data_IF_081436270367
#
_entry.id   IF_081436270367
#
_cell.length_a   1.000
_cell.length_b   1.000
_cell.length_c   1.000
_cell.angle_alpha   90.00
_cell.angle_beta   90.00
_cell.angle_gamma   90.00
#
_symmetry.space_group_name_H-M   'P 1'
#
loop_
_entity.id
_entity.type
_entity.pdbx_description
1 polymer ?
#
# COMPACT_ATOMS: atom_id res chain seq x y z
N UNK A 1 22.34 22.24 -3.65
CA UNK A 1 21.56 22.03 -4.67
C UNK A 1 19.90 22.28 -4.48
N UNK A 2 18.96 22.80 -5.80
CA UNK A 2 17.65 22.96 -5.07
C UNK A 2 17.25 21.31 -4.94
N UNK A 3 15.76 21.78 -4.21
CA UNK A 3 15.11 20.35 -3.49
C UNK A 3 14.43 20.31 -4.19
N UNK A 4 14.04 18.61 -4.86
CA UNK A 4 13.15 17.94 -6.17
C UNK A 4 11.67 18.11 -5.16
N UNK A 5 10.68 18.24 -6.36
CA UNK A 5 9.63 17.99 -6.15
C UNK A 5 9.60 16.60 -5.53
N UNK A 6 8.47 15.81 -4.58
CA UNK A 6 8.30 14.65 -4.55
C UNK A 6 8.03 14.00 -5.82
N UNK A 7 7.10 14.52 -6.20
CA UNK A 7 6.73 13.85 -7.29
C UNK A 7 7.68 13.24 -8.30
N UNK A 8 8.72 14.20 -8.22
CA UNK A 8 9.83 14.05 -9.50
C UNK A 8 10.69 12.73 -9.37
N UNK A 9 10.70 12.25 -7.75
CA UNK A 9 11.15 11.29 -7.68
C UNK A 9 11.19 9.90 -6.92
N UNK A 10 9.85 9.99 -6.84
CA UNK A 10 8.86 9.21 -5.67
C UNK A 10 8.77 8.27 -6.17
N UNK A 11 8.26 7.86 -7.74
CA UNK A 11 8.51 6.25 -7.84
C UNK A 11 9.87 5.55 -8.29
N UNK A 12 10.77 6.26 -8.16
CA UNK A 12 12.03 5.79 -7.91
C UNK A 12 12.20 5.23 -6.53
N UNK A 13 11.57 5.79 -5.55
CA UNK A 13 11.25 4.76 -4.20
C UNK A 13 10.69 3.67 -3.33
N UNK A 14 10.10 3.39 -4.89
CA UNK A 14 9.24 2.15 -4.60
C UNK A 14 9.37 1.15 -5.99
N UNK A 15 10.07 1.33 -7.00
CA UNK A 15 10.79 0.11 -8.02
C UNK A 15 11.51 -0.13 -8.08
N UNK A 16 11.62 -0.90 -6.79
CA UNK A 16 12.27 -1.83 -6.26
C UNK A 16 11.95 -3.46 -6.38
N UNK A 17 11.36 -3.55 -7.17
CA UNK A 17 11.17 -5.62 -7.62
C UNK A 17 11.71 -5.62 -8.95
N UNK A 18 12.31 -7.18 -8.62
CA UNK A 18 12.95 -7.80 -9.34
C UNK A 18 12.55 -9.05 -9.63
N UNK A 19 13.25 -9.70 -10.64
CA UNK A 19 12.81 -11.28 -10.65
C UNK A 19 14.09 -12.13 -10.15
N UNK A 20 13.83 -12.60 -9.18
CA UNK A 20 15.27 -13.31 -8.65
C UNK A 20 15.65 -14.43 -9.36
N UNK A 21 17.11 -14.66 -9.20
CA UNK A 21 17.66 -15.87 -10.07
C UNK A 21 18.14 -16.82 -9.28
N UNK A 22 18.69 -16.73 -8.19
CA UNK A 22 19.48 -17.72 -7.29
C UNK A 22 18.34 -18.40 -6.36
N UNK A 23 16.81 -17.89 -6.60
CA UNK A 23 16.35 -18.30 -5.31
C UNK A 23 15.02 -18.63 -6.03
N UNK A 24 14.03 -19.13 -5.94
CA UNK A 24 12.43 -19.16 -5.92
C UNK A 24 11.51 -18.15 -5.61
N UNK A 25 10.73 -17.85 -6.06
CA UNK A 25 9.44 -16.86 -5.61
C UNK A 25 9.29 -17.58 -4.48
N UNK A 26 8.99 -18.51 -4.11
CA UNK A 26 8.58 -19.45 -3.23
C UNK A 26 9.12 -19.31 -1.94
N UNK A 27 10.02 -19.33 -2.23
CA UNK A 27 10.90 -19.80 -0.96
C UNK A 27 11.52 -18.08 -0.23
N UNK A 28 11.45 -17.13 -1.46
CA UNK A 28 11.91 -15.39 -0.60
C UNK A 28 10.56 -14.99 -0.29
N UNK A 29 9.08 -15.41 -1.13
CA UNK A 29 7.87 -14.97 -0.46
C UNK A 29 6.93 -15.65 -0.15
N UNK A 30 7.22 -16.73 0.89
CA UNK A 30 6.21 -17.72 1.62
C UNK A 30 4.65 -17.81 1.35
N UNK A 31 3.99 -18.46 0.96
CA UNK A 31 2.42 -18.18 0.97
C UNK A 31 2.26 -17.63 2.58
N UNK A 32 2.42 -18.54 3.95
CA UNK A 32 2.39 -18.20 4.88
C UNK A 32 2.26 -16.94 5.66
N UNK A 33 3.52 -16.34 4.83
CA UNK A 33 4.23 -14.77 5.09
C UNK A 33 3.64 -13.75 4.83
N UNK A 34 3.62 -13.91 3.26
CA UNK A 34 3.36 -13.00 2.24
C UNK A 34 1.76 -13.16 1.82
N UNK A 35 0.92 -13.54 2.20
CA UNK A 35 -0.43 -14.42 2.04
C UNK A 35 -1.12 -13.22 0.15
N UNK A 36 -0.45 -13.96 -0.52
CA UNK A 36 -0.40 -13.40 -2.35
C UNK A 36 -1.57 -13.78 -2.73
N UNK A 37 -2.23 -14.77 -2.09
CA UNK A 37 -3.41 -15.07 -2.41
C UNK A 37 -3.26 -15.74 -4.14
N UNK A 38 -2.64 -16.50 -4.44
CA UNK A 38 -2.49 -16.98 -5.81
C UNK A 38 -2.14 -15.39 -6.66
N UNK A 39 -2.49 -14.30 -6.87
CA UNK A 39 -2.03 -13.64 -7.38
C UNK A 39 -0.70 -13.40 -7.75
N UNK A 40 -0.35 -13.31 -8.92
CA UNK A 40 1.29 -13.12 -9.62
C UNK A 40 2.01 -11.92 -9.14
N UNK A 41 3.10 -11.78 -8.66
CA UNK A 41 4.09 -10.94 -8.42
C UNK A 41 3.97 -9.40 -9.38
N UNK A 42 3.98 -9.85 -10.43
CA UNK A 42 3.87 -8.77 -11.57
C UNK A 42 2.58 -7.65 -11.03
N UNK A 43 1.51 -8.20 -10.57
CA UNK A 43 0.18 -7.46 -10.52
C UNK A 43 0.21 -6.80 -9.11
N UNK A 44 1.07 -7.32 -8.16
CA UNK A 44 1.21 -6.19 -7.17
C UNK A 44 2.03 -5.51 -7.16
N UNK A 45 2.95 -4.78 -8.01
CA UNK A 45 4.02 -3.91 -8.57
C UNK A 45 2.89 -2.48 -9.31
N UNK A 46 1.19 -2.70 -9.75
CA UNK A 46 0.74 -1.71 -9.39
C UNK A 46 -0.18 -1.04 -8.92
N UNK A 47 0.47 -1.48 -7.33
CA UNK A 47 -0.26 -0.99 -6.05
C UNK A 47 0.07 0.46 -6.07
N UNK A 48 -0.64 1.43 -5.62
CA UNK A 48 -0.16 2.68 -5.45
C UNK A 48 -0.68 3.31 -4.09
N UNK A 49 0.07 3.35 -3.30
CA UNK A 49 -0.45 4.24 -1.86
C UNK A 49 -1.30 5.01 -2.23
N UNK A 50 -2.58 5.52 -1.53
CA UNK A 50 -3.43 6.78 -1.36
C UNK A 50 -2.47 8.39 -0.59
N UNK A 51 -1.51 7.50 0.40
CA UNK A 51 -1.42 8.85 0.99
C UNK A 51 0.23 8.14 1.37
N UNK A 52 1.05 8.67 -0.06
CA UNK A 52 2.41 9.24 0.00
C UNK A 52 2.85 9.65 0.89
N UNK A 53 4.00 9.10 1.65
CA UNK A 53 5.32 9.31 2.74
C UNK A 53 6.39 9.03 2.19
N UNK A 54 7.67 10.23 3.17
CA UNK A 54 9.13 9.89 2.29
C UNK A 54 9.64 10.13 4.12
N UNK A 55 10.81 9.04 4.19
CA UNK A 55 11.34 9.44 5.40
C UNK A 55 11.80 10.50 6.09
N UNK A 56 12.40 11.40 5.29
CA UNK A 56 12.25 12.69 5.91
C UNK A 56 11.49 13.36 6.27
N UNK A 57 10.21 13.00 5.71
CA UNK A 57 8.76 13.42 6.24
C UNK A 57 8.17 12.91 7.24
N UNK A 58 8.06 11.77 7.53
CA UNK A 58 8.33 10.94 8.33
C UNK A 58 8.71 11.42 10.24
N UNK A 59 10.47 11.07 9.74
CA UNK A 59 11.12 11.41 10.97
C UNK A 59 10.54 12.94 11.41
N UNK A 60 10.37 14.00 10.14
CA UNK A 60 10.02 15.48 10.86
C UNK A 60 8.62 15.38 11.63
N UNK A 61 7.36 14.83 10.82
CA UNK A 61 6.41 14.40 11.66
C UNK A 61 6.82 13.76 12.65
N UNK A 62 7.18 13.26 13.30
CA UNK A 62 7.25 12.25 14.44
C UNK A 62 8.38 13.03 15.51
N UNK A 63 9.06 13.76 15.20
CA UNK A 63 9.97 14.45 16.05
C UNK A 63 8.90 15.90 16.17
N UNK A 64 7.94 16.55 15.33
CA UNK A 64 6.61 17.30 16.35
C UNK A 64 5.66 17.04 16.33
N UNK A 65 5.66 15.65 16.67
CA UNK A 65 4.45 14.99 17.29
C UNK A 65 3.36 14.78 16.99
N UNK A 66 3.04 15.13 15.57
CA UNK A 66 2.47 15.29 14.57
C UNK A 66 1.31 14.00 14.33
N UNK A 67 0.30 13.64 14.85
CA UNK A 67 -0.12 12.10 14.76
C UNK A 67 -0.65 12.42 13.43
N UNK A 68 -0.79 10.93 13.46
CA UNK A 68 -0.96 10.58 11.84
C UNK A 68 -2.65 10.89 11.61
N UNK A 69 -2.65 11.86 10.79
CA UNK A 69 -4.36 12.36 9.76
C UNK A 69 -5.06 10.41 9.80
N UNK A 70 -5.82 10.55 10.85
CA UNK A 70 -6.73 9.45 10.71
C UNK A 70 -7.67 9.25 9.56
N UNK A 71 -7.25 7.98 9.00
CA UNK A 71 -7.48 7.39 8.06
C UNK A 71 -9.19 7.57 8.33
N UNK A 72 -9.76 7.47 9.49
CA UNK A 72 -11.57 7.54 8.78
C UNK A 72 -12.37 8.75 9.23
N UNK A 73 -11.45 9.83 9.26
CA UNK A 73 -11.92 10.84 8.68
C UNK A 73 -12.51 11.59 7.56
N UNK A 74 -11.73 10.85 6.60
CA UNK A 74 -11.46 11.24 5.29
C UNK A 74 -12.78 10.94 4.07
N UNK A 75 -13.22 9.78 4.61
CA UNK A 75 -14.28 9.11 3.73
C UNK A 75 -16.17 10.25 3.96
N UNK A 76 -15.68 10.90 5.34
CA UNK A 76 -16.68 12.46 5.39
C UNK A 76 -16.92 13.17 4.52
N UNK A 77 -15.66 14.24 4.24
CA UNK A 77 -14.97 15.20 3.27
C UNK A 77 -15.38 15.17 2.07
N UNK A 78 -15.43 14.18 1.27
CA UNK A 78 -15.78 13.71 -0.28
C UNK A 78 -17.54 13.79 -0.09
N UNK A 79 -18.19 14.53 -0.63
CA UNK A 79 -19.53 14.49 -0.79
C UNK A 79 -19.34 13.87 -2.00
N UNK A 80 -20.81 12.28 -1.97
CA UNK A 80 -21.65 12.36 -2.75
C UNK A 80 -21.64 11.77 -4.00
N UNK A 81 -21.22 10.97 -3.96
CA UNK A 81 -22.72 9.58 -5.31
C UNK A 81 -22.42 8.38 -4.99
N UNK A 82 -23.74 7.93 -4.98
CA UNK A 82 -24.05 6.51 -4.46
C UNK A 82 -23.60 5.94 -3.30
N UNK A 83 -24.57 5.27 -2.35
CA UNK A 83 -24.15 4.08 -1.35
C UNK A 83 -24.33 2.99 -2.58
N UNK A 84 -22.66 2.45 -2.17
CA UNK A 84 -22.66 1.02 -2.96
C UNK A 84 -22.86 0.23 -1.61
N UNK A 85 -23.97 -0.88 -2.46
CA UNK A 85 -24.30 -1.65 -1.72
C UNK A 85 -23.34 -2.46 -1.02
N UNK A 86 -24.16 -3.13 0.47
CA UNK A 86 -23.14 -3.88 1.43
C UNK A 86 -22.52 -5.57 0.52
N UNK A 87 -22.71 -5.44 -0.73
CA UNK A 87 -22.32 -6.51 -1.51
C UNK A 87 -20.81 -6.47 -2.03
N UNK A 88 -20.54 -5.30 -2.45
CA UNK A 88 -19.29 -5.13 -3.12
C UNK A 88 -17.91 -4.91 -2.14
N UNK A 89 -18.46 -5.15 -1.18
CA UNK A 89 -17.60 -4.74 0.22
C UNK A 89 -17.21 -6.29 0.80
N UNK A 90 -17.29 -6.97 -0.30
CA UNK A 90 -16.69 -8.36 -0.12
C UNK A 90 -15.14 -8.60 -0.93
N UNK A 91 -14.77 -7.86 -1.98
CA UNK A 91 -14.04 -7.87 -2.84
C UNK A 91 -12.74 -7.11 -2.40
N UNK A 92 -12.87 -6.16 -1.33
CA UNK A 92 -11.93 -5.33 -0.93
C UNK A 92 -11.69 -5.18 1.01
N UNK A 93 -10.71 -6.08 1.40
CA UNK A 93 -10.61 -6.44 2.92
C UNK A 93 -10.47 -5.46 3.42
N UNK A 94 -11.63 -4.97 4.40
CA UNK A 94 -11.67 -4.67 5.70
C UNK A 94 -11.58 -5.73 6.72
N UNK A 95 -10.09 -5.89 7.04
CA UNK A 95 -9.67 -5.58 8.39
C UNK A 95 -10.24 -7.57 9.51
N UNK A 96 -9.97 -7.96 8.20
CA UNK A 96 -9.64 -9.65 8.86
C UNK A 96 -8.36 -10.21 8.36
N UNK A 97 -8.05 -11.25 9.21
CA UNK A 97 -6.57 -11.74 8.61
C UNK A 97 -7.92 -12.77 7.44
N UNK A 98 -7.79 -12.24 6.05
CA UNK A 98 -8.98 -13.29 5.49
C UNK A 98 -7.45 -14.33 4.85
N UNK A 99 -7.36 -15.42 5.77
CA UNK A 99 -6.36 -16.68 5.20
C UNK A 99 -6.67 -16.84 3.90
N UNK A 100 -5.41 -16.64 2.59
CA UNK A 100 -6.56 -17.19 1.19
C UNK A 100 -7.07 -18.72 1.61
N UNK A 101 -7.83 -18.30 0.59
CA UNK A 101 -8.77 -20.14 0.87
C UNK A 101 -7.56 -20.96 -0.04
N UNK A 102 -7.65 -22.26 0.83
CA UNK A 102 -6.65 -23.09 0.14
C UNK A 102 -7.04 -24.60 -1.26
#
# INVERSE_FOLDING_TARGET
>A
MPRLARSDWYDLTRDMNWTLANVDEEEARPKDLSNSCGVPAEKWWVWDEPNKITYPVAGARAVRGQPSRDLRQRHHAAGAEQPLQVDDLRAVGHGEAHTCPG
#
